data_IF_957708523662
#
_entry.id   IF_957708523662
#
_cell.length_a   1.000
_cell.length_b   1.000
_cell.length_c   1.000
_cell.angle_alpha   90.00
_cell.angle_beta   90.00
_cell.angle_gamma   90.00
#
_symmetry.space_group_name_H-M   'P 1'
#
loop_
_entity.id
_entity.type
_entity.pdbx_description
1 polymer ?
#
# COMPACT_ATOMS: atom_id res chain seq x y z
N UNK A 1 -20.41 5.06 6.63
CA UNK A 1 -20.09 3.70 5.94
C UNK A 1 -18.87 4.16 5.32
N UNK A 2 -18.48 2.51 4.63
CA UNK A 2 -17.19 2.56 4.17
C UNK A 2 -17.29 3.42 2.77
N UNK A 3 -15.79 4.00 2.29
CA UNK A 3 -15.48 4.70 1.29
C UNK A 3 -14.18 3.76 0.88
N UNK A 4 -14.63 3.53 -0.77
CA UNK A 4 -12.98 3.13 -1.64
C UNK A 4 -12.75 4.36 -2.07
N UNK A 5 -11.13 4.40 -1.43
CA UNK A 5 -10.01 5.55 -2.32
C UNK A 5 -9.93 4.75 -3.08
N UNK A 6 -9.10 5.84 -4.32
CA UNK A 6 -8.27 5.37 -5.51
C UNK A 6 -7.43 4.22 -5.21
N UNK A 7 -7.20 3.35 -5.97
CA UNK A 7 -6.60 2.06 -6.40
C UNK A 7 -4.97 1.95 -6.22
N UNK A 8 -4.30 0.92 -5.83
CA UNK A 8 -2.95 1.11 -5.50
C UNK A 8 -2.36 1.57 -6.99
N UNK A 9 -0.83 1.95 -7.11
CA UNK A 9 -0.32 2.51 -8.26
C UNK A 9 0.59 1.26 -8.54
N UNK A 10 0.95 0.26 -7.47
CA UNK A 10 1.51 -1.36 -7.49
C UNK A 10 0.38 -2.25 -6.66
N UNK A 11 0.06 -3.31 -7.17
CA UNK A 11 0.31 -4.41 -6.65
C UNK A 11 0.81 -5.05 -5.57
N UNK A 12 -0.01 -4.60 -4.50
CA UNK A 12 1.27 -5.23 -3.25
C UNK A 12 0.30 -6.26 -2.14
N UNK A 13 1.11 -7.62 -2.37
CA UNK A 13 0.70 -8.34 -0.90
C UNK A 13 1.40 -8.28 0.16
N UNK A 14 0.67 -8.76 2.01
CA UNK A 14 2.11 -8.80 2.44
C UNK A 14 2.06 -7.17 2.84
N UNK A 15 2.03 -6.01 2.54
CA UNK A 15 2.20 -4.90 2.77
C UNK A 15 1.77 -4.38 4.52
N UNK A 16 2.34 -3.32 4.75
CA UNK A 16 1.77 -2.49 6.21
C UNK A 16 1.44 -1.24 5.85
N UNK A 17 0.27 -0.93 6.53
CA UNK A 17 -0.46 0.16 6.48
C UNK A 17 -0.22 1.01 7.86
N UNK A 18 0.52 2.23 8.02
CA UNK A 18 0.27 2.84 9.43
C UNK A 18 0.13 4.45 9.00
N UNK A 19 -0.79 5.16 10.36
CA UNK A 19 -1.48 6.61 10.02
C UNK A 19 -0.57 7.03 10.49
N UNK A 20 -0.17 7.98 10.12
CA UNK A 20 0.60 9.12 10.35
C UNK A 20 0.24 10.27 10.70
N UNK A 21 1.01 11.58 11.62
CA UNK A 21 0.35 12.61 12.08
C UNK A 21 -0.47 13.66 11.63
N UNK A 22 -0.46 13.28 10.11
CA UNK A 22 -0.89 14.53 9.82
C UNK A 22 -2.07 13.63 8.77
N UNK A 23 -2.39 12.59 9.35
CA UNK A 23 -3.69 12.13 9.01
C UNK A 23 -3.60 10.92 7.41
N UNK A 24 -2.39 11.08 6.64
CA UNK A 24 -2.40 10.30 6.03
C UNK A 24 -1.84 9.07 6.24
N UNK A 25 -2.45 8.12 5.38
CA UNK A 25 -2.16 6.26 5.37
C UNK A 25 -0.57 5.90 4.61
N UNK A 26 0.70 5.80 5.22
CA UNK A 26 1.44 5.26 4.66
C UNK A 26 1.82 3.74 4.38
N UNK A 27 1.57 3.13 2.98
CA UNK A 27 1.10 2.07 2.85
C UNK A 27 2.83 1.49 2.36
N UNK A 28 3.81 0.81 3.26
CA UNK A 28 4.94 0.02 3.31
C UNK A 28 5.27 -1.05 2.79
N UNK A 29 6.16 -1.29 1.53
CA UNK A 29 6.69 -2.86 1.37
C UNK A 29 5.31 -3.81 0.81
N UNK A 30 5.52 -4.95 0.75
CA UNK A 30 4.70 -6.48 0.81
C UNK A 30 5.67 -6.83 -0.53
N UNK A 31 4.97 -7.67 -1.56
CA UNK A 31 5.52 -8.30 -2.60
C UNK A 31 3.91 -7.93 -3.69
N UNK A 32 4.67 -7.70 -4.73
CA UNK A 32 4.16 -7.97 -5.98
C UNK A 32 3.65 -9.17 -6.71
N UNK A 33 2.76 -9.58 -6.99
CA UNK A 33 2.57 -10.99 -7.88
C UNK A 33 2.99 -10.34 -9.49
N UNK A 34 4.21 -11.82 -8.86
CA UNK A 34 5.15 -11.69 -9.94
C UNK A 34 5.29 -13.35 -10.34
N UNK A 35 5.99 -13.87 -11.94
CA UNK A 35 6.37 -15.04 -12.30
C UNK A 35 6.45 -16.49 -12.10
N UNK A 36 6.73 -16.05 -10.48
CA UNK A 36 7.45 -17.61 -10.08
C UNK A 36 7.31 -17.03 -8.63
N UNK A 37 7.96 -16.16 -7.93
CA UNK A 37 8.27 -15.60 -7.01
C UNK A 37 8.00 -14.56 -6.43
N UNK A 38 7.35 -13.96 -5.55
CA UNK A 38 6.77 -12.51 -4.71
C UNK A 38 7.93 -11.84 -4.97
N UNK A 39 8.20 -10.43 -5.81
CA UNK A 39 9.15 -10.02 -6.08
C UNK A 39 8.70 -8.77 -4.83
N UNK A 40 9.94 -8.45 -3.78
CA UNK A 40 9.98 -8.00 -2.58
C UNK A 40 9.66 -5.96 -3.75
N UNK A 41 8.90 -5.27 -2.48
CA UNK A 41 8.84 -4.10 -2.80
C UNK A 41 9.77 -3.13 -2.10
N UNK A 42 10.37 -2.75 -2.47
CA UNK A 42 11.22 -1.35 -1.85
C UNK A 42 10.66 -0.32 -1.90
N UNK A 43 9.50 -0.19 -2.06
CA UNK A 43 8.95 1.13 -2.04
C UNK A 43 7.56 1.15 -1.57
N UNK A 44 6.82 2.52 -1.02
CA UNK A 44 6.13 3.30 -0.70
C UNK A 44 5.05 3.90 -1.20
N UNK A 45 3.80 3.90 -0.82
CA UNK A 45 2.04 4.80 -1.06
C UNK A 45 1.87 5.35 -0.06
N UNK A 46 1.63 6.81 -0.28
CA UNK A 46 0.99 7.55 0.43
C UNK A 46 -0.47 7.93 0.01
N UNK A 47 -1.81 7.40 1.18
CA UNK A 47 -2.68 8.11 0.88
C UNK A 47 -3.92 8.71 1.51
N UNK A 48 -4.90 9.34 1.31
CA UNK A 48 -5.83 10.32 2.08
C UNK A 48 -6.80 9.15 3.26
N UNK A 49 -6.82 9.22 4.19
CA UNK A 49 -8.02 9.08 4.98
C UNK A 49 -9.51 9.22 4.85
N UNK A 50 -9.61 10.27 3.93
CA UNK A 50 -11.14 10.90 4.09
C UNK A 50 -12.09 9.85 4.18
#
# INVERSE_FOLDING_TARGET
>A
AWTTIGSMNSARLAHTASILTNGKVLVAGGFSMGIALGIALDSAELYYSS
#
